data_IF_498045422882
#
_entry.id   IF_498045422882
#
_cell.length_a   1.000
_cell.length_b   1.000
_cell.length_c   1.000
_cell.angle_alpha   90.00
_cell.angle_beta   90.00
_cell.angle_gamma   90.00
#
_symmetry.space_group_name_H-M   'P 1'
#
loop_
_entity.id
_entity.type
_entity.pdbx_description
1 polymer ?
#
# COMPACT_ATOMS: atom_id res chain seq x y z
N UNK A 1 -8.38 5.60 2.97
CA UNK A 1 -7.53 5.85 1.99
C UNK A 1 -8.35 5.79 0.68
N UNK A 2 -8.55 4.74 0.23
CA UNK A 2 -10.06 4.19 -1.20
C UNK A 2 -10.92 5.23 -0.65
N UNK A 3 -12.09 5.42 0.49
CA UNK A 3 -12.84 5.83 0.40
C UNK A 3 -12.94 7.37 0.36
N UNK A 4 -11.87 8.34 0.59
CA UNK A 4 -11.60 9.55 0.46
C UNK A 4 -11.46 9.58 -1.49
N UNK A 5 -10.97 8.99 -1.88
CA UNK A 5 -11.06 8.90 -3.45
C UNK A 5 -12.65 9.12 -3.95
N UNK A 6 -13.61 8.34 -3.46
CA UNK A 6 -14.86 8.14 -3.37
C UNK A 6 -15.69 8.84 -3.15
N UNK A 7 -15.29 9.96 -1.98
CA UNK A 7 -15.77 10.37 -0.65
C UNK A 7 -16.99 10.34 -0.66
N UNK A 8 -16.47 8.48 -0.26
CA UNK A 8 -17.89 8.12 0.39
C UNK A 8 -17.64 7.61 2.11
N UNK A 9 -16.57 8.40 3.41
CA UNK A 9 -16.33 7.97 4.05
C UNK A 9 -17.79 7.31 5.01
N UNK A 10 -18.29 8.31 4.91
CA UNK A 10 -19.96 7.88 5.71
C UNK A 10 -20.45 6.75 5.64
N UNK A 11 -19.95 6.25 4.16
CA UNK A 11 -20.20 4.37 4.16
C UNK A 11 -19.67 3.35 4.98
N UNK A 12 -18.38 3.92 5.56
CA UNK A 12 -17.55 3.40 6.78
C UNK A 12 -18.57 2.68 7.56
N UNK A 13 -18.63 1.26 7.90
CA UNK A 13 -19.12 0.42 8.72
C UNK A 13 -17.84 -0.94 9.24
N UNK A 14 -18.18 -1.35 10.03
CA UNK A 14 -17.41 -2.28 11.11
C UNK A 14 -16.92 -3.46 9.55
N UNK A 15 -18.10 -3.83 8.25
CA UNK A 15 -18.23 -4.88 7.77
C UNK A 15 -18.04 -4.34 6.39
N UNK A 16 -18.02 -3.14 6.32
CA UNK A 16 -17.73 -2.67 4.56
C UNK A 16 -16.85 -2.79 4.43
N UNK A 17 -15.21 -2.59 4.51
CA UNK A 17 -14.22 -3.00 4.08
C UNK A 17 -13.52 -4.00 3.67
N UNK A 18 -14.01 -4.95 3.59
CA UNK A 18 -14.07 -6.84 2.94
C UNK A 18 -14.65 -6.18 1.07
N UNK A 19 -16.01 -6.04 1.54
CA UNK A 19 -16.78 -5.79 -0.34
C UNK A 19 -16.30 -4.53 -0.80
N UNK A 20 -15.69 -3.74 0.24
CA UNK A 20 -15.13 -2.49 -0.72
C UNK A 20 -13.57 -2.50 -1.22
N UNK A 21 -13.13 -3.51 -0.83
CA UNK A 21 -11.40 -3.67 -1.19
C UNK A 21 -11.59 -4.84 -2.24
N UNK A 22 -12.55 -5.90 -1.89
CA UNK A 22 -12.65 -6.71 -3.21
C UNK A 22 -13.38 -6.26 -4.69
N UNK A 23 -14.16 -5.18 -4.26
CA UNK A 23 -14.71 -4.24 -5.51
C UNK A 23 -13.27 -3.51 -6.27
N UNK A 24 -12.45 -2.67 -5.39
CA UNK A 24 -11.43 -2.09 -6.11
C UNK A 24 -10.51 -3.10 -6.63
N UNK A 25 -10.04 -4.22 -5.94
CA UNK A 25 -9.19 -5.48 -6.92
C UNK A 25 -10.10 -5.99 -8.21
N UNK A 26 -11.12 -6.06 -7.87
CA UNK A 26 -11.69 -6.35 -9.22
C UNK A 26 -12.14 -5.38 -10.60
N UNK A 27 -11.79 -4.32 -9.98
CA UNK A 27 -11.72 -3.38 -11.38
C UNK A 27 -10.24 -3.02 -11.30
N UNK A 28 -9.33 -3.22 -11.28
CA UNK A 28 -7.73 -3.04 -11.09
C UNK A 28 -7.38 -1.55 -10.68
N UNK A 29 -7.79 -1.19 -9.44
CA UNK A 29 -7.91 0.19 -8.47
C UNK A 29 -6.84 -0.03 -7.65
N UNK A 30 -5.99 -1.07 -8.12
CA UNK A 30 -5.04 -1.00 -7.28
C UNK A 30 -3.93 -0.12 -6.14
N UNK A 31 -4.18 0.71 -6.71
CA UNK A 31 -3.31 2.04 -6.60
C UNK A 31 -4.05 2.99 -5.06
N UNK A 32 -5.22 2.52 -4.59
CA UNK A 32 -5.54 2.59 -3.01
C UNK A 32 -4.64 1.67 -1.97
N UNK A 33 -4.49 0.59 -2.39
CA UNK A 33 -3.70 -0.51 -1.36
C UNK A 33 -2.59 -0.07 -1.05
N UNK A 34 -1.68 1.27 -1.83
CA UNK A 34 -0.45 1.56 -1.38
C UNK A 34 -0.41 1.99 -0.27
N UNK A 35 -1.40 2.32 0.67
CA UNK A 35 -1.67 2.99 1.83
C UNK A 35 -1.46 1.77 3.16
N UNK A 36 -1.96 0.84 2.78
CA UNK A 36 -1.81 -0.24 3.57
C UNK A 36 -0.45 -1.06 3.40
N UNK A 37 0.83 -1.11 4.62
CA UNK A 37 2.17 -1.50 4.85
C UNK A 37 2.01 -2.97 5.86
N UNK A 38 2.28 -4.01 5.36
CA UNK A 38 2.48 -5.12 5.93
C UNK A 38 4.32 -5.48 6.46
N UNK A 39 4.51 -5.57 7.30
CA UNK A 39 5.78 -5.94 7.54
C UNK A 39 6.26 -7.04 8.30
N UNK A 40 7.22 -8.36 7.27
CA UNK A 40 7.16 -9.38 7.85
C UNK A 40 9.09 -10.07 8.33
N UNK A 41 8.31 -10.56 9.39
CA UNK A 41 10.03 -10.95 9.89
C UNK A 41 9.97 -12.52 9.65
N UNK A 42 11.48 -13.27 8.84
CA UNK A 42 11.31 -14.68 8.72
C UNK A 42 12.44 -14.85 8.81
N UNK A 43 13.01 -16.43 9.00
CA UNK A 43 14.03 -16.78 9.23
C UNK A 43 15.46 -16.68 7.82
N UNK A 44 16.22 -17.21 7.97
CA UNK A 44 17.37 -17.04 7.17
C UNK A 44 17.43 -17.52 5.85
N UNK A 45 16.69 -18.78 5.58
CA UNK A 45 16.02 -19.55 4.67
C UNK A 45 15.17 -19.26 3.96
N UNK A 46 14.11 -18.64 3.97
CA UNK A 46 13.11 -17.43 3.79
C UNK A 46 13.32 -16.36 3.13
N UNK A 47 13.94 -15.57 3.82
CA UNK A 47 15.13 -14.12 3.24
C UNK A 47 16.34 -14.53 1.77
N UNK A 48 16.87 -15.79 2.54
CA UNK A 48 17.30 -16.51 0.74
C UNK A 48 16.78 -16.51 -0.22
N UNK A 49 15.65 -17.39 0.18
CA UNK A 49 14.92 -17.54 -1.12
C UNK A 49 14.03 -16.05 -1.98
N UNK A 50 13.63 -15.13 -0.70
CA UNK A 50 13.19 -13.92 -1.26
C UNK A 50 14.15 -13.19 -2.10
N UNK A 51 15.63 -12.68 -1.33
CA UNK A 51 16.38 -12.08 -2.47
C UNK A 51 17.00 -13.00 -3.55
N UNK A 52 16.80 -14.14 -3.90
CA UNK A 52 16.89 -15.12 -4.97
C UNK A 52 15.96 -14.69 -5.98
N UNK A 53 14.66 -14.89 -5.61
CA UNK A 53 13.73 -14.46 -6.83
C UNK A 53 13.74 -12.87 -7.09
N UNK A 54 13.84 -12.06 -6.04
CA UNK A 54 14.21 -10.44 -6.46
C UNK A 54 15.35 -10.39 -7.58
N UNK A 55 16.44 -10.77 -7.27
CA UNK A 55 18.09 -11.12 -8.10
C UNK A 55 17.15 -11.36 -9.58
N UNK A 56 16.39 -12.52 -9.48
CA UNK A 56 16.11 -13.05 -10.71
C UNK A 56 15.16 -12.14 -11.67
N UNK A 57 14.27 -11.35 -11.06
CA UNK A 57 13.21 -10.54 -11.34
C UNK A 57 13.60 -9.49 -11.94
N UNK A 58 14.56 -9.03 -11.11
CA UNK A 58 15.64 -7.56 -11.72
C UNK A 58 16.57 -8.13 -12.70
N UNK A 59 17.54 -9.17 -12.87
CA UNK A 59 17.98 -9.59 -13.95
C UNK A 59 17.31 -10.04 -15.45
N UNK A 60 16.60 -10.48 -15.15
CA UNK A 60 16.09 -11.42 -16.45
C UNK A 60 15.12 -10.59 -17.41
N UNK A 61 14.00 -9.61 -16.47
CA UNK A 61 13.08 -8.37 -16.74
C UNK A 61 13.20 -7.14 -16.71
N UNK A 62 14.31 -6.74 -16.16
CA UNK A 62 14.34 -5.15 -15.85
C UNK A 62 13.80 -5.19 -15.07
N UNK A 63 12.80 -5.68 -13.99
CA UNK A 63 11.70 -5.83 -13.37
C UNK A 63 12.38 -5.00 -12.63
N UNK A 64 10.90 -4.26 -11.14
CA UNK A 64 11.73 -3.80 -10.19
C UNK A 64 10.95 -4.24 -8.93
N UNK A 65 11.50 -4.61 -7.99
CA UNK A 65 10.72 -5.16 -6.93
C UNK A 65 10.70 -4.05 -5.96
N UNK A 66 9.63 -3.30 -5.43
CA UNK A 66 9.13 -2.38 -5.06
C UNK A 66 9.01 -3.00 -2.97
N UNK A 67 9.50 -4.25 -2.85
CA UNK A 67 9.80 -4.42 -1.33
C UNK A 67 10.89 -4.03 -0.87
N UNK A 68 11.07 -3.33 0.07
CA UNK A 68 11.98 -3.27 0.90
C UNK A 68 12.77 -4.77 2.01
N UNK A 69 13.85 -4.99 2.30
CA UNK A 69 15.19 -5.97 3.13
C UNK A 69 15.96 -5.43 3.73
N UNK A 70 15.94 -5.77 4.73
CA UNK A 70 16.97 -5.29 5.54
C UNK A 70 17.53 -6.81 6.31
N UNK A 71 18.97 -7.20 6.49
CA UNK A 71 19.57 -8.65 6.99
C UNK A 71 20.42 -7.90 7.98
N UNK A 72 19.92 -7.68 9.04
CA UNK A 72 21.18 -7.37 10.14
C UNK A 72 21.43 -8.87 11.25
N UNK A 73 20.60 -8.22 12.56
CA UNK A 73 20.12 -8.87 13.87
C UNK A 73 19.19 -9.69 12.81
N UNK A 74 18.25 -9.55 12.19
CA UNK A 74 16.66 -10.68 11.69
C UNK A 74 16.79 -9.67 10.61
N UNK A 75 16.17 -10.45 9.82
CA UNK A 75 15.57 -10.41 8.64
C UNK A 75 14.05 -9.89 8.31
N UNK A 76 14.05 -8.82 8.42
CA UNK A 76 12.77 -8.00 7.94
C UNK A 76 12.31 -7.43 6.62
N UNK A 77 11.02 -7.18 5.95
CA UNK A 77 10.91 -7.56 4.66
C UNK A 77 9.67 -6.61 4.84
N UNK A 78 9.20 -5.10 4.12
CA UNK A 78 8.03 -4.58 4.46
C UNK A 78 7.80 -3.86 2.66
N UNK A 79 6.65 -3.97 2.83
CA UNK A 79 6.28 -3.37 1.18
C UNK A 79 4.96 -2.98 1.58
N UNK A 80 4.37 -2.00 0.77
CA UNK A 80 2.65 -1.83 0.98
C UNK A 80 1.86 -3.32 -0.04
N UNK A 81 0.65 -3.02 0.68
CA UNK A 81 -0.22 -4.35 -0.03
C UNK A 81 0.16 -4.89 -1.56
N UNK A 82 0.52 -3.34 -2.87
CA UNK A 82 0.20 -3.56 -3.88
C UNK A 82 1.44 -4.10 -4.25
N UNK A 83 2.80 -3.87 -3.55
CA UNK A 83 3.85 -4.37 -3.73
C UNK A 83 3.84 -5.54 -3.44
N UNK A 84 3.44 -5.76 -2.22
CA UNK A 84 3.27 -7.96 -2.08
C UNK A 84 2.49 -8.52 -3.09
N UNK A 85 1.09 -7.83 -3.70
CA UNK A 85 0.51 -8.69 -4.76
C UNK A 85 1.37 -8.45 -5.95
N UNK A 86 1.83 -7.55 -6.36
CA UNK A 86 3.34 -7.55 -7.65
C UNK A 86 4.41 -8.59 -7.26
N UNK A 87 4.72 -8.45 -6.28
CA UNK A 87 6.06 -9.76 -5.80
C UNK A 87 5.20 -10.98 -5.60
N UNK A 88 3.73 -11.39 -5.51
CA UNK A 88 3.44 -12.57 -5.49
C UNK A 88 3.30 -13.37 -7.10
N UNK A 89 3.01 -12.02 -7.95
CA UNK A 89 2.80 -12.16 -9.31
C UNK A 89 3.58 -12.53 -10.31
N UNK A 90 4.83 -12.34 -9.79
CA UNK A 90 5.96 -12.48 -9.97
C UNK A 90 6.39 -13.77 -9.73
N UNK A 91 6.59 -14.27 -8.46
CA UNK A 91 6.61 -15.48 -7.57
C UNK A 91 5.95 -16.54 -8.75
N UNK A 92 4.58 -16.55 -8.92
CA UNK A 92 3.72 -17.63 -10.02
C UNK A 92 4.93 -17.56 -11.15
N UNK A 93 4.72 -16.32 -12.20
CA UNK A 93 5.39 -16.83 -13.09
C UNK A 93 7.17 -17.36 -12.81
N UNK A 94 7.90 -17.10 -11.57
CA UNK A 94 8.59 -18.17 -11.59
C UNK A 94 8.30 -19.52 -10.72
N UNK A 95 7.57 -20.24 -10.66
CA UNK A 95 6.79 -21.25 -9.61
C UNK A 95 8.03 -21.20 -8.25
N UNK A 96 8.29 -20.17 -8.17
CA UNK A 96 9.15 -20.00 -6.88
C UNK A 96 8.58 -19.07 -5.65
N UNK A 97 8.36 -19.72 -4.45
CA UNK A 97 7.96 -19.25 -3.31
C UNK A 97 8.46 -19.29 -2.11
N UNK A 98 8.75 -18.02 -1.36
CA UNK A 98 9.12 -17.88 0.11
C UNK A 98 7.64 -18.41 1.52
N UNK A 99 8.39 -19.06 1.64
CA UNK A 99 7.22 -20.00 2.59
C UNK A 99 6.43 -18.78 3.27
N UNK A 100 6.93 -17.75 3.78
CA UNK A 100 6.74 -16.55 4.40
C UNK A 100 5.28 -16.16 4.20
N UNK A 101 4.96 -16.37 2.39
CA UNK A 101 3.99 -15.92 1.70
C UNK A 101 2.55 -16.09 2.48
N UNK A 102 2.46 -17.39 3.08
CA UNK A 102 1.78 -18.29 3.88
C UNK A 102 0.49 -17.12 5.18
N UNK A 103 1.55 -16.47 5.43
CA UNK A 103 1.03 -15.36 6.37
C UNK A 103 0.06 -13.84 5.55
N UNK A 104 0.13 -14.06 4.02
CA UNK A 104 -0.89 -13.50 3.62
C UNK A 104 -1.98 -14.11 2.65
N UNK A 105 -3.37 -14.20 3.47
CA UNK A 105 -4.48 -14.61 3.36
C UNK A 105 -5.42 -13.31 3.13
N UNK A 106 -6.71 -13.64 2.92
CA UNK A 106 -7.84 -13.20 2.75
C UNK A 106 -8.03 -12.09 1.47
N UNK A 107 -9.29 -11.42 1.43
CA UNK A 107 -9.30 -9.92 0.60
C UNK A 107 -8.12 -9.65 -0.21
N UNK A 108 -7.00 -9.90 0.47
CA UNK A 108 -6.46 -8.48 0.05
C UNK A 108 -5.36 -9.64 -1.16
N UNK A 109 -5.00 -10.81 -1.00
CA UNK A 109 -4.21 -11.62 -1.59
C UNK A 109 -4.86 -13.26 -2.29
N UNK A 110 -6.59 -13.30 -2.05
CA UNK A 110 -6.69 -14.74 -1.94
C UNK A 110 -6.73 -14.97 -3.50
N UNK A 111 -6.79 -13.94 -4.74
CA UNK A 111 -6.52 -13.74 -6.11
C UNK A 111 -5.07 -14.00 -6.54
N UNK A 112 -4.60 -13.73 -5.81
CA UNK A 112 -3.07 -13.82 -6.07
C UNK A 112 -1.78 -14.21 -5.54
N UNK A 113 -2.47 -15.15 -4.14
CA UNK A 113 -1.74 -15.90 -3.75
C UNK A 113 -1.33 -17.66 -3.60
N UNK A 114 -0.70 -18.47 -3.94
CA UNK A 114 -1.23 -19.51 -4.05
C UNK A 114 -1.08 -20.48 -2.95
N UNK A 115 -0.76 -20.09 -1.93
CA UNK A 115 -0.08 -20.92 -0.61
C UNK A 115 -0.72 -20.83 0.24
N UNK A 116 -1.45 -21.72 0.54
CA UNK A 116 -2.91 -21.63 1.68
C UNK A 116 -2.59 -22.78 3.26
N UNK A 117 -1.18 -22.97 2.71
CA UNK A 117 -1.26 -24.72 4.11
C UNK A 117 0.47 -24.59 4.08
N UNK A 118 1.56 -23.62 4.18
CA UNK A 118 2.51 -24.05 4.57
C UNK A 118 2.73 -23.52 5.87
N UNK A 119 3.49 -24.51 6.96
CA UNK A 119 4.25 -23.94 7.97
C UNK A 119 5.16 -23.03 7.84
N UNK A 120 4.85 -22.33 8.45
CA UNK A 120 6.01 -20.96 8.50
C UNK A 120 6.37 -20.35 9.67
N UNK A 121 7.74 -20.34 9.84
CA UNK A 121 8.10 -19.28 10.98
C UNK A 121 8.07 -17.84 11.35
N UNK A 122 8.18 -17.39 9.94
CA UNK A 122 7.63 -16.03 9.87
C UNK A 122 6.80 -15.21 10.45
N UNK A 123 6.39 -14.41 10.74
CA UNK A 123 5.54 -13.54 11.77
C UNK A 123 5.28 -12.03 10.76
N UNK A 124 4.00 -11.21 11.30
CA UNK A 124 3.55 -10.23 10.81
C UNK A 124 4.71 -9.46 12.31
N UNK A 125 4.89 -8.31 11.48
CA UNK A 125 5.40 -7.49 13.43
C UNK A 125 4.96 -6.02 13.14
N UNK A 126 4.38 -5.55 14.33
CA UNK A 126 4.20 -3.56 14.71
C UNK A 126 5.44 -3.13 13.96
N UNK A 127 4.97 -2.30 13.88
CA UNK A 127 6.00 -1.05 13.34
C UNK A 127 6.45 -0.14 14.84
N UNK A 128 6.02 -0.78 15.80
CA UNK A 128 6.63 -0.30 17.08
C UNK A 128 7.88 -1.47 17.52
N UNK A 129 7.23 -2.59 17.17
CA UNK A 129 8.53 -3.55 16.91
C UNK A 129 9.46 -3.46 16.56
N UNK A 130 9.83 -2.60 15.35
CA UNK A 130 11.16 -1.77 14.65
C UNK A 130 12.65 -1.71 15.54
N UNK A 131 13.30 -2.21 15.33
CA UNK A 131 14.64 -1.27 15.68
C UNK A 131 15.20 -0.18 15.64
N UNK A 132 15.82 0.95 15.67
CA UNK A 132 16.20 2.60 15.11
C UNK A 132 16.22 2.16 13.78
N UNK A 133 17.56 1.15 13.55
CA UNK A 133 18.04 0.98 12.44
C UNK A 133 16.66 0.25 11.47
N UNK A 134 16.21 -0.41 11.67
CA UNK A 134 15.19 -0.65 11.21
C UNK A 134 13.86 0.16 10.47
N UNK A 135 13.99 1.29 11.77
CA UNK A 135 12.90 2.25 11.21
C UNK A 135 13.11 3.15 10.19
N UNK A 136 14.70 3.30 9.55
CA UNK A 136 14.97 4.05 8.50
C UNK A 136 14.56 3.48 7.44
N UNK A 137 14.70 2.15 6.77
CA UNK A 137 14.06 1.08 5.83
C UNK A 137 12.60 1.15 6.22
N UNK A 138 11.67 1.02 6.88
CA UNK A 138 10.47 0.16 6.98
C UNK A 138 9.51 0.79 7.66
N UNK A 139 9.85 1.90 8.31
CA UNK A 139 8.99 2.88 8.58
C UNK A 139 7.83 3.59 8.04
N UNK A 140 7.01 3.32 8.35
CA UNK A 140 5.87 4.30 6.98
C UNK A 140 4.83 4.96 7.71
N UNK A 141 4.39 6.30 7.48
CA UNK A 141 2.68 6.78 7.79
C UNK A 141 2.00 7.44 6.64
N UNK A 142 0.73 7.46 7.13
CA UNK A 142 0.17 7.89 5.96
C UNK A 142 -0.59 9.60 6.47
N UNK A 143 -0.17 10.18 6.25
CA UNK A 143 -0.66 11.21 6.12
C UNK A 143 -2.11 11.84 5.39
N UNK A 144 -3.40 12.39 6.35
CA UNK A 144 -4.33 13.63 5.56
C UNK A 144 -3.79 14.96 5.23
N UNK A 145 -4.16 15.29 4.00
CA UNK A 145 -3.91 16.48 4.02
C UNK A 145 -5.34 16.96 3.49
N UNK A 146 -6.21 18.27 4.26
CA UNK A 146 -6.99 19.00 3.46
C UNK A 146 -6.36 20.62 3.35
N UNK A 147 -6.67 20.32 1.81
CA UNK A 147 -5.40 21.62 0.97
C UNK A 147 -6.93 21.98 -0.25
N UNK A 148 -6.73 23.31 -0.60
CA UNK A 148 -7.01 23.79 -2.28
C UNK A 148 -6.61 22.81 -3.10
N UNK A 149 -7.50 22.44 -4.50
CA UNK A 149 -6.77 22.05 -5.46
C UNK A 149 -5.34 22.16 -5.75
N UNK A 150 -5.22 23.38 -6.12
CA UNK A 150 -3.72 23.38 -6.73
C UNK A 150 -2.52 22.73 -5.85
N UNK A 151 -2.76 23.49 -4.42
CA UNK A 151 -1.74 22.40 -3.86
C UNK A 151 -2.14 20.91 -4.04
N UNK A 152 -3.21 20.48 -3.72
CA UNK A 152 -3.14 19.20 -4.52
C UNK A 152 -2.79 18.10 -5.13
N UNK A 153 -2.61 19.05 -6.21
CA UNK A 153 -1.90 18.49 -7.70
C UNK A 153 -0.57 18.58 -7.38
N UNK A 154 0.28 20.39 -6.95
CA UNK A 154 1.47 20.14 -6.95
C UNK A 154 2.40 18.48 -5.96
N UNK A 155 1.62 18.42 -4.93
CA UNK A 155 1.90 17.34 -3.67
C UNK A 155 1.73 16.17 -4.76
N UNK A 156 0.65 15.61 -5.58
CA UNK A 156 0.64 14.43 -5.79
C UNK A 156 1.95 14.21 -7.31
N UNK A 157 3.00 15.23 -7.61
CA UNK A 157 3.45 14.88 -8.53
C UNK A 157 5.01 14.78 -7.38
N UNK A 158 5.09 14.78 -6.25
CA UNK A 158 6.21 14.10 -5.53
C UNK A 158 6.22 12.66 -5.60
N UNK A 159 6.68 11.73 -6.72
CA UNK A 159 7.09 10.28 -6.69
C UNK A 159 7.69 9.55 -5.70
N UNK A 160 7.63 10.13 -4.55
CA UNK A 160 8.42 9.32 -3.62
C UNK A 160 7.37 9.09 -2.13
N UNK A 161 6.18 9.30 -2.93
CA UNK A 161 5.13 8.63 -1.77
C UNK A 161 4.11 8.22 -2.41
N UNK A 162 3.04 7.31 -2.08
CA UNK A 162 1.69 7.11 -3.00
C UNK A 162 0.58 8.01 -2.11
N UNK A 163 -0.33 8.47 -3.02
CA UNK A 163 -1.48 9.30 -3.09
C UNK A 163 -2.92 8.87 -3.54
N UNK A 164 -3.86 9.41 -2.49
CA UNK A 164 -5.34 9.01 -2.52
C UNK A 164 -5.28 10.23 -2.07
N UNK A 165 -6.35 10.91 -3.29
CA UNK A 165 -7.01 12.51 -3.45
C UNK A 165 -7.95 11.92 -3.94
N UNK A 166 -9.10 12.82 -3.16
CA UNK A 166 -10.78 13.10 -3.70
C UNK A 166 -11.16 13.01 -5.63
N UNK A 167 -11.42 12.17 -6.14
CA UNK A 167 -11.45 12.32 -7.54
C UNK A 167 -12.59 12.99 -8.24
N UNK A 168 -12.63 14.18 -8.76
CA UNK A 168 -13.63 15.12 -9.20
C UNK A 168 -14.50 14.44 -10.27
N UNK A 169 -13.83 12.69 -10.83
CA UNK A 169 -14.83 12.50 -12.12
C UNK A 169 -15.75 11.00 -11.14
N UNK A 170 -15.24 10.37 -10.04
CA UNK A 170 -15.61 9.26 -9.05
C UNK A 170 -17.11 10.11 -8.14
N UNK A 171 -16.74 11.52 -7.55
CA UNK A 171 -17.44 11.87 -6.70
C UNK A 171 -18.92 12.53 -7.08
N UNK A 172 -19.69 12.40 -6.36
CA UNK A 172 -21.03 12.99 -6.74
C UNK A 172 -20.98 14.24 -5.70
N UNK A 173 -21.42 15.55 -6.33
CA UNK A 173 -21.05 17.05 -5.67
C UNK A 173 -22.42 17.15 -5.48
N UNK A 174 -23.73 16.52 -5.54
CA UNK A 174 -24.84 17.07 -5.69
C UNK A 174 -25.16 17.40 -4.56
N UNK A 175 -24.79 16.88 -3.50
CA UNK A 175 -24.89 17.61 -1.91
C UNK A 175 -23.94 18.83 -1.52
N UNK A 176 -23.65 19.38 -2.84
CA UNK A 176 -22.58 20.39 -2.08
C UNK A 176 -21.08 20.14 -2.22
N UNK A 177 -20.34 21.39 -2.64
CA UNK A 177 -18.72 21.04 -2.80
C UNK A 177 -18.31 21.85 -1.33
N UNK A 178 -17.72 21.29 -0.65
CA UNK A 178 -16.24 22.11 0.33
C UNK A 178 -15.38 22.55 -0.72
N UNK A 179 -15.32 23.93 -0.12
CA UNK A 179 -13.96 25.00 -1.00
C UNK A 179 -12.73 24.82 0.42
N UNK A 180 -12.14 24.98 0.06
CA UNK A 180 -10.77 25.07 1.25
C UNK A 180 -10.12 26.80 0.86
N UNK A 181 -10.55 27.49 1.79
CA UNK A 181 -10.24 29.00 1.46
C UNK A 181 -8.45 29.01 1.72
N UNK A 182 -7.87 29.47 0.48
CA UNK A 182 -6.18 29.71 0.37
C UNK A 182 -6.14 30.86 1.43
N UNK A 183 -4.59 30.62 2.03
CA UNK A 183 -5.13 31.84 3.27
C UNK A 183 -4.57 33.29 2.92
N UNK A 184 -4.13 33.45 1.62
CA UNK A 184 -4.17 34.49 0.69
C UNK A 184 -5.12 35.46 0.66
N UNK A 185 -6.53 34.72 0.50
CA UNK A 185 -7.77 35.07 0.54
C UNK A 185 -8.12 35.60 1.78
N UNK A 186 -8.05 36.09 2.64
CA UNK A 186 -8.62 36.03 3.85
C UNK A 186 -8.65 37.81 4.25
N UNK A 187 -8.48 38.44 3.00
CA UNK A 187 -9.40 39.65 3.40
C UNK A 187 -9.91 40.23 1.76
N UNK A 188 -10.32 39.06 0.46
CA UNK A 188 -10.89 39.30 0.11
C UNK A 188 -12.94 39.15 -0.06
N UNK A 189 -13.13 39.78 -0.58
CA UNK A 189 -14.75 39.69 -0.50
C UNK A 189 -15.32 38.43 -1.19
N UNK A 190 -15.97 38.11 -0.67
CA UNK A 190 -16.64 36.56 -1.05
C UNK A 190 -17.36 37.21 -1.93
N UNK A 191 -16.55 36.53 -3.39
CA UNK A 191 -17.96 36.83 -4.84
C UNK A 191 -18.56 35.64 -5.23
N UNK A 192 -20.03 35.60 -4.74
CA UNK A 192 -21.09 34.68 -4.79
C UNK A 192 -21.07 34.26 -6.09
#
# INVERSE_FOLDING_TARGET
CGRVCYKSESRITDSSAETFVKNLIRRGHESVLEHAVFIVMCDDRDAGTFNRICNTIEHRDGGRVLLKSTQRTRNVISGNVRAWRDFMRECAKLNAYPKFLTLFDGVLFEDVNPLQFWKTTAAFIDKSELTPDERDAHFTETVKFVVDRGISHEIVRHRTASFSQESTRYCNYGGGIKLTKPPLFDDAPVVH
#
